data_IF_598261586945
#
_entry.id   IF_598261586945
#
_cell.length_a   1.000
_cell.length_b   1.000
_cell.length_c   1.000
_cell.angle_alpha   90.00
_cell.angle_beta   90.00
_cell.angle_gamma   90.00
#
_symmetry.space_group_name_H-M   'P 1'
#
loop_
_entity.id
_entity.type
_entity.pdbx_description
1 polymer ?
#
# COMPACT_ATOMS: atom_id res chain seq x y z
N UNK A 1 31.00 14.70 -20.78
CA UNK A 1 29.59 14.87 -20.05
C UNK A 1 29.92 15.99 -19.56
N UNK A 2 28.28 16.16 -19.21
CA UNK A 2 27.98 17.42 -18.43
C UNK A 2 27.73 17.05 -16.89
N UNK A 3 28.21 17.72 -16.13
CA UNK A 3 28.29 18.10 -14.32
C UNK A 3 26.34 17.73 -14.12
N UNK A 4 26.39 16.82 -12.91
CA UNK A 4 25.37 16.89 -12.47
C UNK A 4 24.28 18.45 -11.84
N UNK A 5 25.01 19.35 -11.45
CA UNK A 5 24.60 20.87 -11.52
C UNK A 5 23.97 21.27 -13.17
N UNK A 6 24.96 20.94 -13.93
CA UNK A 6 24.52 21.20 -15.64
C UNK A 6 23.39 20.62 -15.66
N UNK A 7 22.79 19.31 -15.60
CA UNK A 7 21.90 19.04 -15.86
C UNK A 7 20.36 19.05 -15.51
N UNK A 8 20.94 19.34 -13.90
CA UNK A 8 19.17 19.90 -13.09
C UNK A 8 19.24 21.23 -13.67
N UNK A 9 20.03 22.00 -13.61
CA UNK A 9 19.86 23.77 -14.40
C UNK A 9 19.06 23.39 -15.83
N UNK A 10 19.25 22.73 -16.72
CA UNK A 10 18.73 22.50 -17.75
C UNK A 10 17.31 21.94 -17.50
N UNK A 11 17.09 20.92 -16.86
CA UNK A 11 15.90 20.25 -16.54
C UNK A 11 14.72 20.96 -15.85
N UNK A 12 15.43 22.22 -14.95
CA UNK A 12 14.48 23.21 -14.32
C UNK A 12 14.14 24.40 -15.45
N UNK A 13 15.19 24.71 -16.19
CA UNK A 13 14.65 25.63 -17.43
C UNK A 13 13.59 24.88 -18.35
N UNK A 14 13.15 23.55 -18.77
CA UNK A 14 12.07 23.16 -19.21
C UNK A 14 11.07 22.14 -18.19
N UNK A 15 11.49 23.05 -17.04
CA UNK A 15 10.12 22.33 -15.67
C UNK A 15 10.11 20.92 -15.82
N UNK A 16 10.96 20.40 -16.31
CA UNK A 16 11.04 18.94 -16.21
C UNK A 16 11.53 17.93 -14.71
N UNK A 17 11.52 18.98 -13.49
CA UNK A 17 11.82 18.69 -12.21
C UNK A 17 10.61 18.97 -11.38
N UNK A 18 10.05 18.37 -11.80
CA UNK A 18 8.58 18.09 -11.23
C UNK A 18 7.58 16.78 -11.02
N UNK A 19 6.85 17.30 -9.60
CA UNK A 19 6.08 15.58 -9.72
C UNK A 19 5.20 15.57 -11.03
N UNK A 20 4.93 14.23 -11.97
CA UNK A 20 4.41 14.06 -13.01
C UNK A 20 3.21 13.35 -12.75
N UNK A 21 3.00 12.63 -11.62
CA UNK A 21 2.27 11.67 -11.05
C UNK A 21 0.90 13.08 -10.75
N UNK A 22 -0.25 12.54 -11.67
CA UNK A 22 -1.40 12.75 -11.02
C UNK A 22 -1.82 12.21 -9.72
N UNK A 23 -1.75 13.00 -8.39
CA UNK A 23 -2.29 12.29 -6.81
C UNK A 23 -3.65 12.79 -6.73
N UNK A 24 -4.56 11.60 -6.65
CA UNK A 24 -6.06 11.93 -6.07
C UNK A 24 -6.17 12.99 -4.78
N UNK A 25 -6.66 13.93 -5.63
CA UNK A 25 -7.05 15.09 -4.46
C UNK A 25 -8.33 15.05 -4.25
N UNK A 26 -9.42 13.74 -4.11
CA UNK A 26 -10.36 13.62 -3.49
C UNK A 26 -10.69 13.22 -2.30
N UNK A 27 -11.27 13.74 -1.53
CA UNK A 27 -11.04 12.99 -0.26
C UNK A 27 -11.29 11.70 -0.15
N UNK A 28 -11.03 10.82 0.96
CA UNK A 28 -11.12 9.99 1.25
C UNK A 28 -12.12 9.39 1.22
N UNK A 29 -12.74 8.43 0.61
CA UNK A 29 -14.32 7.74 0.92
C UNK A 29 -14.32 7.40 2.43
N UNK A 30 -15.56 7.72 3.34
CA UNK A 30 -16.13 7.39 3.67
C UNK A 30 -16.19 5.71 3.95
N UNK A 31 -15.55 5.24 4.93
CA UNK A 31 -15.48 3.53 4.57
C UNK A 31 -16.52 3.02 5.12
N UNK A 32 -17.54 2.57 4.49
CA UNK A 32 -18.84 1.51 4.90
C UNK A 32 -18.50 0.99 6.86
N UNK A 33 -19.33 0.92 7.43
CA UNK A 33 -19.39 0.05 8.54
C UNK A 33 -20.24 -0.60 8.51
N UNK A 34 -20.03 -1.89 8.49
CA UNK A 34 -20.80 -3.07 8.95
C UNK A 34 -20.81 -3.65 10.08
N UNK A 35 -21.35 -3.23 10.98
CA UNK A 35 -21.96 -3.39 12.77
C UNK A 35 -22.12 -4.84 12.55
N UNK A 36 -21.50 -6.27 13.37
CA UNK A 36 -22.50 -7.49 13.80
C UNK A 36 -23.16 -7.54 14.58
N UNK A 37 -24.18 -7.62 14.71
CA UNK A 37 -25.43 -8.09 15.67
C UNK A 37 -25.95 -8.95 16.30
N UNK A 38 -25.26 -10.24 15.60
CA UNK A 38 -25.41 -11.27 16.61
C UNK A 38 -24.15 -12.64 15.55
N UNK A 39 -23.80 -13.22 16.74
CA UNK A 39 -23.38 -14.56 16.28
C UNK A 39 -22.85 -15.09 14.94
N UNK A 40 -21.86 -15.44 14.22
CA UNK A 40 -21.41 -15.53 12.54
C UNK A 40 -22.10 -14.76 11.94
N UNK A 41 -22.55 -13.15 11.63
CA UNK A 41 -22.90 -12.20 10.77
C UNK A 41 -21.71 -11.90 9.91
N UNK A 42 -20.75 -11.70 10.82
CA UNK A 42 -19.77 -10.93 10.02
C UNK A 42 -18.10 -11.74 10.67
N UNK A 43 -17.30 -11.81 9.64
CA UNK A 43 -16.12 -12.45 9.79
C UNK A 43 -15.02 -11.76 9.33
N UNK A 44 -14.14 -11.62 10.14
CA UNK A 44 -12.15 -11.08 9.75
C UNK A 44 -12.08 -12.10 8.80
N UNK A 45 -11.22 -11.82 8.13
CA UNK A 45 -10.19 -13.09 7.19
C UNK A 45 -8.76 -12.30 7.14
N UNK A 46 -7.81 -12.98 8.04
CA UNK A 46 -5.84 -12.54 7.70
C UNK A 46 -5.49 -13.55 7.06
N UNK A 47 -4.56 -13.31 6.41
CA UNK A 47 -3.33 -13.96 5.64
C UNK A 47 -2.17 -13.72 6.20
N UNK A 48 -1.45 -14.20 7.04
CA UNK A 48 -0.20 -13.55 7.28
C UNK A 48 0.99 -14.87 6.93
N UNK A 49 2.44 -13.96 6.24
CA UNK A 49 3.08 -15.05 5.98
C UNK A 49 4.23 -15.19 6.97
N UNK A 50 4.09 -16.21 7.50
CA UNK A 50 5.39 -16.75 8.46
C UNK A 50 6.30 -17.77 7.98
N UNK A 51 7.62 -17.23 8.55
CA UNK A 51 9.08 -18.05 8.40
C UNK A 51 8.78 -19.27 8.85
N UNK A 52 9.01 -20.26 7.82
CA UNK A 52 9.06 -21.74 8.41
C UNK A 52 10.24 -22.46 8.87
N UNK A 53 10.28 -23.63 9.20
CA UNK A 53 11.34 -23.86 9.95
C UNK A 53 13.06 -24.08 9.09
N UNK A 54 12.28 -23.87 7.43
CA UNK A 54 13.80 -24.15 6.52
C UNK A 54 14.06 -22.90 6.22
N UNK A 55 15.29 -23.06 5.75
CA UNK A 55 15.47 -21.52 5.08
C UNK A 55 14.77 -21.03 4.13
N UNK A 56 14.43 -20.05 3.31
CA UNK A 56 13.39 -19.67 2.00
C UNK A 56 11.91 -20.54 2.52
N UNK A 57 11.61 -21.00 3.48
CA UNK A 57 10.74 -21.99 3.49
C UNK A 57 9.43 -20.40 4.48
N UNK A 58 8.28 -21.07 3.62
CA UNK A 58 7.25 -19.97 4.12
C UNK A 58 5.62 -20.40 4.51
N UNK A 59 5.25 -20.17 5.53
CA UNK A 59 4.18 -20.75 5.39
C UNK A 59 2.75 -19.58 5.77
N UNK A 60 1.35 -20.29 5.34
CA UNK A 60 0.76 -19.46 5.46
C UNK A 60 -0.29 -19.00 6.24
N UNK A 61 -0.53 -18.10 7.49
CA UNK A 61 -1.30 -18.33 8.85
C UNK A 61 -2.67 -17.98 8.07
N UNK A 62 -3.99 -18.48 8.04
CA UNK A 62 -5.39 -18.24 8.21
C UNK A 62 -5.57 -18.29 8.90
N UNK A 63 -5.91 -16.77 9.22
CA UNK A 63 -7.24 -16.66 10.52
C UNK A 63 -8.88 -15.92 10.40
N UNK A 64 -9.49 -16.97 10.70
CA UNK A 64 -11.04 -16.59 10.88
C UNK A 64 -11.75 -15.93 12.05
N UNK A 65 -12.23 -14.84 12.57
CA UNK A 65 -12.41 -13.93 13.75
C UNK A 65 -13.62 -13.94 12.94
N UNK A 66 -14.63 -14.58 14.27
CA UNK A 66 -15.95 -13.99 13.72
C UNK A 66 -16.15 -12.67 14.84
N UNK A 67 -16.41 -11.51 14.53
CA UNK A 67 -16.42 -10.39 15.10
C UNK A 67 -17.88 -9.89 15.51
#
# INVERSE_FOLDING_TARGET
>A
MAGVSTMYRILREHDEVRERRRHAVHPAHAKPELPATRPDEIRSRDVTRLRGPGERVFCHLYSIIDI
#
